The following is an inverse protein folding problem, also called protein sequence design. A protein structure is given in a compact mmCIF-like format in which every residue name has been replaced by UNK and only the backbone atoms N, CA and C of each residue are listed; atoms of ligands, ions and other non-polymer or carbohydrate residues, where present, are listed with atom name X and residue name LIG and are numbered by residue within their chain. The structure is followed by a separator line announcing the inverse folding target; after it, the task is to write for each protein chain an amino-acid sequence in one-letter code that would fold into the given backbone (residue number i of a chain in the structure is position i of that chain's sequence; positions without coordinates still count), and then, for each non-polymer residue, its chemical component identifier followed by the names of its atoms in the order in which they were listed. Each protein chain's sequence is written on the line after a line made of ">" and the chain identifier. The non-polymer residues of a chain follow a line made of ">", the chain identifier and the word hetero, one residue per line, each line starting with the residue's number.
data_IF_096753138336
#
_entry.id   IF_096753138336
#
_cell.length_a   1.000
_cell.length_b   1.000
_cell.length_c   1.000
_cell.angle_alpha   90.00
_cell.angle_beta   90.00
_cell.angle_gamma   90.00
#
_symmetry.space_group_name_H-M   'P 1'
#
loop_
_entity.id
_entity.type
_entity.pdbx_description
1 polymer ?
#
# COMPACT_ATOMS: atom_id res chain seq x y z
N UNK A 1 -34.51 67.32 -30.41
CA UNK A 1 -33.82 66.28 -30.86
C UNK A 1 -32.84 65.80 -29.54
N UNK A 2 -33.24 64.93 -29.48
CA UNK A 2 -33.44 63.73 -28.25
C UNK A 2 -31.84 62.78 -29.06
N UNK A 3 -30.65 62.79 -27.82
CA UNK A 3 -29.81 61.68 -27.98
C UNK A 3 -30.09 60.91 -27.01
N UNK A 4 -29.98 59.72 -27.70
CA UNK A 4 -29.59 58.14 -27.62
C UNK A 4 -28.70 58.04 -27.34
N UNK A 5 -27.67 57.58 -26.00
CA UNK A 5 -26.46 57.40 -25.72
C UNK A 5 -26.39 55.51 -25.67
N UNK A 6 -26.28 55.07 -26.60
CA UNK A 6 -26.11 53.33 -26.33
C UNK A 6 -24.99 52.85 -25.68
N UNK A 7 -25.01 52.49 -24.61
CA UNK A 7 -24.12 51.99 -23.64
C UNK A 7 -24.04 50.42 -23.56
N UNK A 8 -23.05 49.99 -24.94
CA UNK A 8 -22.54 48.43 -24.43
C UNK A 8 -21.58 48.18 -23.44
N UNK A 9 -22.39 47.39 -22.71
CA UNK A 9 -21.49 46.76 -21.91
C UNK A 9 -20.85 45.61 -22.39
N UNK A 10 -19.43 46.32 -22.65
CA UNK A 10 -18.43 44.58 -22.56
C UNK A 10 -18.38 43.77 -21.47
N UNK A 11 -19.07 42.94 -21.33
CA UNK A 11 -18.31 41.52 -20.39
C UNK A 11 -16.81 41.34 -20.69
N UNK A 12 -16.16 41.76 -19.76
CA UNK A 12 -14.98 41.44 -19.69
C UNK A 12 -14.43 40.18 -19.20
N UNK A 13 -14.65 39.02 -19.63
CA UNK A 13 -14.60 37.59 -19.45
C UNK A 13 -13.19 37.70 -18.99
N UNK A 14 -12.75 37.99 -17.50
CA UNK A 14 -11.91 37.54 -16.70
C UNK A 14 -11.25 36.17 -17.08
N UNK A 15 -9.81 36.07 -17.37
CA UNK A 15 -9.24 34.40 -17.22
C UNK A 15 -9.33 33.82 -16.22
N UNK A 16 -9.97 33.00 -16.03
CA UNK A 16 -9.75 31.64 -14.97
C UNK A 16 -8.50 31.50 -14.54
N UNK A 17 -7.81 32.29 -13.48
CA UNK A 17 -6.31 32.21 -13.24
C UNK A 17 -6.66 30.22 -12.58
N UNK A 18 -5.67 29.71 -12.67
CA UNK A 18 -4.94 28.48 -12.65
C UNK A 18 -5.58 27.65 -11.08
N UNK A 19 -5.77 28.64 -10.14
CA UNK A 19 -5.98 28.28 -8.98
C UNK A 19 -7.84 27.97 -9.02
N UNK A 20 -8.31 28.69 -9.89
CA UNK A 20 -10.17 28.46 -9.79
C UNK A 20 -10.67 27.06 -10.39
N UNK A 21 -9.53 25.91 -10.86
CA UNK A 21 -9.93 24.98 -11.76
C UNK A 21 -9.52 23.96 -11.06
N UNK A 22 -9.87 23.63 -9.36
CA UNK A 22 -9.55 22.82 -8.19
C UNK A 22 -11.03 22.30 -8.92
N UNK A 23 -11.39 21.40 -9.42
CA UNK A 23 -12.58 20.26 -9.75
C UNK A 23 -13.13 20.01 -8.34
N UNK A 24 -14.30 20.05 -7.90
CA UNK A 24 -14.75 19.97 -6.67
C UNK A 24 -14.80 18.67 -6.44
N UNK A 25 -14.65 17.98 -5.24
CA UNK A 25 -14.31 16.79 -5.24
C UNK A 25 -15.75 15.84 -4.68
N UNK A 26 -16.37 14.96 -5.22
CA UNK A 26 -17.41 14.42 -4.34
C UNK A 26 -16.78 12.96 -3.50
N UNK A 27 -17.55 12.72 -2.14
CA UNK A 27 -16.69 12.27 -1.40
C UNK A 27 -18.05 11.27 -0.62
N UNK A 28 -18.17 9.92 -0.90
CA UNK A 28 -19.26 9.39 -1.07
C UNK A 28 -19.16 7.91 -0.07
N UNK A 29 -19.46 7.12 1.02
CA UNK A 29 -20.07 5.86 1.48
C UNK A 29 -20.29 4.85 0.33
N UNK A 30 -19.95 3.89 0.31
CA UNK A 30 -20.50 2.94 -0.78
C UNK A 30 -20.12 1.68 0.06
N UNK A 31 -20.68 0.45 -0.46
CA UNK A 31 -20.48 -0.75 -0.34
C UNK A 31 -20.68 -1.85 -1.70
N UNK A 32 -20.20 -2.74 -1.61
CA UNK A 32 -20.35 -3.90 -2.49
C UNK A 32 -20.17 -5.09 -1.87
N UNK A 33 -20.50 -6.01 -2.48
CA UNK A 33 -20.68 -7.78 -2.01
C UNK A 33 -19.60 -8.25 -2.44
N UNK A 34 -18.87 -9.28 -1.18
CA UNK A 34 -17.79 -10.31 -1.92
C UNK A 34 -18.22 -11.11 -0.86
N UNK A 35 -17.74 -12.55 -1.17
CA UNK A 35 -18.26 -13.94 -0.30
C UNK A 35 -18.81 -13.79 0.11
N UNK A 36 -20.58 -12.91 -0.14
CA UNK A 36 -21.76 -12.89 0.64
C UNK A 36 -21.70 -12.19 1.65
N UNK A 37 -20.58 -11.16 1.66
CA UNK A 37 -20.09 -10.38 2.97
C UNK A 37 -20.47 -8.86 2.27
N UNK A 38 -21.18 -7.74 3.04
CA UNK A 38 -21.05 -6.49 3.00
C UNK A 38 -20.09 -5.78 3.09
N UNK A 39 -18.90 -5.46 2.38
CA UNK A 39 -17.73 -4.60 2.58
C UNK A 39 -18.06 -3.34 2.55
N UNK A 40 -17.57 -2.76 3.58
CA UNK A 40 -17.64 -0.95 3.26
C UNK A 40 -16.69 -0.06 2.55
N UNK A 41 -16.22 0.85 1.92
CA UNK A 41 -16.08 1.54 1.18
C UNK A 41 -15.79 2.93 1.25
N UNK A 42 -15.34 3.84 0.35
CA UNK A 42 -15.14 5.49 0.03
C UNK A 42 -14.89 5.74 -1.39
N UNK A 43 -15.77 5.83 -2.00
CA UNK A 43 -15.32 6.60 -3.11
C UNK A 43 -15.05 8.18 -3.68
N UNK A 44 -14.24 8.43 -3.88
CA UNK A 44 -13.80 9.65 -3.77
C UNK A 44 -12.91 10.42 -5.28
N UNK A 45 -14.34 11.21 -5.88
CA UNK A 45 -14.26 11.24 -7.67
C UNK A 45 -14.29 12.94 -7.81
N UNK A 46 -14.19 13.41 -9.27
CA UNK A 46 -14.42 14.75 -9.19
C UNK A 46 -15.95 14.74 -9.29
N UNK A 47 -16.36 16.26 -9.21
CA UNK A 47 -18.11 16.30 -9.57
C UNK A 47 -18.52 16.07 -11.01
N UNK A 48 -17.56 16.21 -11.54
CA UNK A 48 -18.07 16.03 -13.05
C UNK A 48 -17.09 15.61 -13.82
N UNK A 49 -17.75 14.53 -15.16
CA UNK A 49 -17.10 14.29 -15.93
C UNK A 49 -16.46 12.46 -15.60
N UNK A 50 -16.32 11.76 -16.82
CA UNK A 50 -15.13 10.64 -16.73
C UNK A 50 -14.28 10.32 -16.78
N UNK A 51 -13.55 9.37 -16.04
CA UNK A 51 -12.14 9.67 -16.17
C UNK A 51 -11.22 7.94 -15.51
N UNK A 52 -10.21 8.37 -15.36
CA UNK A 52 -9.41 6.85 -14.87
C UNK A 52 -9.83 6.47 -13.32
N UNK A 53 -9.85 5.05 -13.08
CA UNK A 53 -10.16 5.14 -11.68
C UNK A 53 -9.06 3.87 -10.87
N UNK A 54 -9.27 4.27 -9.79
CA UNK A 54 -8.21 3.72 -9.15
C UNK A 54 -8.58 3.27 -8.17
N UNK A 55 -8.22 2.00 -7.82
CA UNK A 55 -8.41 0.76 -6.44
C UNK A 55 -7.06 0.95 -5.66
N UNK A 56 -7.16 1.50 -4.39
CA UNK A 56 -6.54 1.40 -3.03
C UNK A 56 -6.53 0.36 -2.38
N UNK A 57 -5.42 -0.42 -1.84
CA UNK A 57 -5.30 -1.63 -1.34
C UNK A 57 -4.82 -1.16 -0.07
N UNK A 58 -4.75 -1.10 1.08
CA UNK A 58 -4.17 -1.26 2.35
C UNK A 58 -3.14 -2.30 2.65
N UNK A 59 -2.33 -1.86 3.64
CA UNK A 59 -1.41 -2.31 4.14
C UNK A 59 -1.85 -3.82 4.95
N UNK A 60 -0.44 -4.15 5.92
CA UNK A 60 -0.69 -5.40 6.66
C UNK A 60 -1.55 -4.75 7.78
N UNK A 61 -1.78 -6.02 8.45
CA UNK A 61 -2.93 -5.99 10.12
C UNK A 61 -4.00 -5.41 9.37
N UNK A 62 -4.86 -4.95 11.06
CA UNK A 62 -5.97 -4.10 10.94
C UNK A 62 -6.13 -2.87 10.54
N UNK A 63 -5.39 -2.87 9.47
CA UNK A 63 -5.20 -0.92 8.44
C UNK A 63 -6.50 -1.38 7.89
N UNK A 64 -7.16 0.00 7.86
CA UNK A 64 -8.49 0.44 7.48
C UNK A 64 -8.46 1.35 6.88
N UNK A 65 -9.44 1.47 5.62
CA UNK A 65 -9.61 1.85 4.01
C UNK A 65 -8.85 3.66 3.98
N UNK A 66 -8.31 4.14 5.12
CA UNK A 66 -7.79 5.32 4.90
C UNK A 66 -6.42 5.02 5.54
N UNK A 67 -5.42 3.97 5.37
CA UNK A 67 -4.61 3.61 6.14
C UNK A 67 -4.10 3.84 7.90
N UNK A 68 -5.13 4.06 8.63
CA UNK A 68 -5.25 3.82 9.94
C UNK A 68 -5.15 2.24 10.50
N UNK A 69 -4.30 2.34 11.48
CA UNK A 69 -4.04 1.14 12.11
C UNK A 69 -4.57 1.27 13.97
N UNK A 70 -5.60 0.89 14.65
CA UNK A 70 -5.81 0.86 15.91
C UNK A 70 -5.03 -0.24 16.84
N UNK A 71 -3.60 -0.32 16.19
CA UNK A 71 -2.68 -0.50 16.63
C UNK A 71 -1.34 0.63 17.16
N UNK A 72 -1.96 1.79 16.66
CA UNK A 72 -0.74 2.93 16.59
C UNK A 72 -1.93 4.09 17.23
N UNK A 73 -1.74 4.95 17.98
CA UNK A 73 -2.07 6.21 18.23
C UNK A 73 -2.30 7.13 17.39
N UNK A 74 -3.19 7.94 17.08
CA UNK A 74 -4.05 8.68 16.28
C UNK A 74 -4.53 8.24 15.20
N UNK A 75 -4.22 9.09 13.99
CA UNK A 75 -4.93 8.38 12.53
C UNK A 75 -3.85 8.98 11.58
N UNK A 76 -3.33 8.29 10.57
CA UNK A 76 -2.96 7.73 9.33
C UNK A 76 -3.31 9.12 8.62
N UNK A 77 -4.39 8.68 7.84
CA UNK A 77 -5.18 9.32 6.81
C UNK A 77 -4.65 9.31 5.61
N UNK A 78 -3.59 8.84 5.11
CA UNK A 78 -2.62 8.81 3.72
C UNK A 78 -3.58 8.54 2.97
N UNK A 79 -4.50 7.51 2.73
CA UNK A 79 -4.82 7.09 1.60
C UNK A 79 -6.02 7.54 1.42
N UNK A 80 -6.75 8.60 2.29
CA UNK A 80 -7.43 9.35 2.26
C UNK A 80 -7.05 10.90 1.78
N UNK A 81 -5.54 11.23 2.18
CA UNK A 81 -4.97 12.40 1.57
C UNK A 81 -4.99 12.28 0.21
N UNK A 82 -4.58 11.03 -0.20
CA UNK A 82 -3.83 10.99 -1.40
C UNK A 82 -5.09 10.83 -2.56
N UNK A 83 -6.09 10.16 -2.25
CA UNK A 83 -7.78 9.58 -2.93
C UNK A 83 -8.07 11.69 -2.81
N UNK A 84 -8.37 12.26 -2.48
CA UNK A 84 -8.60 13.56 -2.05
C UNK A 84 -7.84 14.20 -3.38
N UNK A 85 -6.46 13.80 -3.05
CA UNK A 85 -5.54 14.77 -4.14
C UNK A 85 -5.95 14.35 -5.30
N UNK A 86 -5.79 13.09 -5.84
CA UNK A 86 -5.96 12.10 -7.20
C UNK A 86 -6.95 12.67 -7.44
N UNK A 87 -8.25 12.89 -7.05
CA UNK A 87 -9.67 13.14 -7.14
C UNK A 87 -9.64 14.46 -8.05
N UNK A 88 -9.26 15.98 -7.10
CA UNK A 88 -8.82 16.88 -7.95
C UNK A 88 -7.94 16.66 -8.78
N UNK A 89 -7.33 16.34 -9.20
CA UNK A 89 -6.74 15.66 -10.48
C UNK A 89 -7.09 15.01 -12.00
N UNK A 90 -8.17 14.71 -11.70
CA UNK A 90 -9.50 13.59 -12.44
C UNK A 90 -9.45 12.04 -12.53
N UNK A 91 -9.16 11.73 -11.02
CA UNK A 91 -8.78 10.51 -10.76
C UNK A 91 -9.76 9.59 -10.04
N UNK A 92 -10.74 8.96 -10.20
CA UNK A 92 -11.73 8.30 -9.04
C UNK A 92 -11.36 7.46 -8.51
N UNK A 93 -11.18 7.63 -7.42
CA UNK A 93 -10.71 6.53 -6.35
C UNK A 93 -11.40 5.52 -5.35
N UNK A 94 -11.54 4.58 -5.28
CA UNK A 94 -11.85 3.79 -4.64
C UNK A 94 -10.85 3.47 -3.23
N UNK A 95 -10.95 3.07 -1.95
CA UNK A 95 -10.69 2.40 -0.96
C UNK A 95 -11.68 1.64 0.07
N UNK A 96 -11.12 0.62 0.46
CA UNK A 96 -12.48 -0.09 1.06
C UNK A 96 -11.51 -0.70 2.37
N UNK A 97 -12.45 -0.92 3.41
CA UNK A 97 -11.90 -2.12 4.45
C UNK A 97 -11.59 -3.43 4.35
N UNK A 98 -10.56 -3.44 4.18
CA UNK A 98 -10.59 -5.04 3.86
C UNK A 98 -11.12 -6.04 4.89
N UNK A 99 -10.82 -7.49 5.36
CA UNK A 99 -10.99 -8.35 6.45
C UNK A 99 -10.54 -7.92 7.66
N UNK A 100 -10.99 -7.60 8.46
CA UNK A 100 -10.42 -7.50 9.76
C UNK A 100 -9.97 -6.03 9.93
N UNK A 101 -10.22 -4.93 9.00
CA UNK A 101 -9.92 -3.70 9.12
C UNK A 101 -11.13 -2.89 9.04
N UNK A 102 -11.23 -1.44 9.85
CA UNK A 102 -12.68 -0.18 10.03
C UNK A 102 -13.69 -0.81 10.65
N UNK A 103 -14.97 -0.75 9.53
CA UNK A 103 -16.26 -1.49 9.70
C UNK A 103 -16.39 -3.11 9.16
N UNK A 104 -15.00 -3.79 8.30
CA UNK A 104 -15.42 -4.65 8.10
C UNK A 104 -14.77 -5.84 9.13
N UNK A 105 -15.46 -6.64 10.01
CA UNK A 105 -15.27 -7.54 10.73
C UNK A 105 -14.78 -8.91 10.01
N UNK A 106 -14.85 -8.86 8.90
CA UNK A 106 -14.50 -10.07 7.99
C UNK A 106 -14.76 -11.75 8.72
N UNK A 107 -14.43 -12.54 8.59
CA UNK A 107 -14.74 -13.98 9.03
C UNK A 107 -13.77 -14.40 10.01
N UNK A 108 -13.97 -15.40 10.88
CA UNK A 108 -12.58 -15.43 11.75
C UNK A 108 -11.28 -15.95 11.24
N UNK A 109 -10.66 -15.28 11.77
CA UNK A 109 -8.95 -15.27 11.41
C UNK A 109 -8.71 -15.79 11.23
N UNK A 110 -8.96 -17.55 11.20
CA UNK A 110 -8.20 -18.65 11.56
C UNK A 110 -8.78 -18.89 9.74
N UNK A 111 -9.70 -18.32 9.23
CA UNK A 111 -9.41 -18.89 8.01
C UNK A 111 -9.29 -18.02 7.03
N UNK A 112 -8.91 -17.14 7.57
CA UNK A 112 -8.15 -15.68 6.66
C UNK A 112 -7.02 -16.10 5.92
N UNK A 113 -7.46 -15.88 4.75
CA UNK A 113 -6.25 -16.13 3.40
C UNK A 113 -5.70 -15.02 3.03
N UNK A 114 -4.87 -15.05 1.36
CA UNK A 114 -4.51 -14.36 0.75
C UNK A 114 -6.24 -14.18 -0.16
N UNK A 115 -6.21 -15.48 -0.36
CA UNK A 115 -7.15 -15.60 -0.94
C UNK A 115 -8.29 -14.79 -1.24
N UNK A 116 -8.54 -14.40 0.56
CA UNK A 116 -9.75 -13.82 1.12
C UNK A 116 -9.60 -12.18 0.43
N UNK A 117 -8.43 -11.56 0.49
CA UNK A 117 -7.89 -10.13 0.05
C UNK A 117 -8.09 -10.43 -1.06
N UNK A 118 -7.78 -10.85 -2.06
CA UNK A 118 -7.73 -11.13 -3.78
C UNK A 118 -9.46 -11.45 -3.46
N UNK A 119 -10.30 -11.47 -3.26
CA UNK A 119 -11.73 -12.03 -3.74
C UNK A 119 -12.10 -10.96 -3.57
N UNK A 120 -11.79 -9.85 -2.22
CA UNK A 120 -12.54 -8.70 -1.63
C UNK A 120 -12.07 -7.88 -2.69
N UNK A 121 -10.75 -7.58 -3.50
CA UNK A 121 -10.28 -7.02 -4.03
C UNK A 121 -10.86 -6.91 -5.41
N UNK A 122 -11.22 -8.16 -6.06
CA UNK A 122 -11.66 -8.70 -7.38
C UNK A 122 -13.31 -8.12 -7.64
N UNK A 123 -13.58 -7.92 -6.30
CA UNK A 123 -14.95 -7.00 -5.86
C UNK A 123 -15.31 -5.88 -5.92
N UNK A 124 -14.02 -5.30 -5.16
CA UNK A 124 -13.95 -4.28 -5.18
C UNK A 124 -13.78 -2.97 -6.86
N UNK A 125 -12.95 -3.81 -7.34
CA UNK A 125 -12.21 -3.59 -8.77
C UNK A 125 -13.51 -4.16 -9.66
N UNK A 126 -14.57 -4.70 -9.61
CA UNK A 126 -15.01 -4.85 -10.43
C UNK A 126 -16.45 -3.43 -9.79
N UNK A 127 -16.70 -3.31 -8.57
CA UNK A 127 -17.59 -2.30 -8.72
C UNK A 127 -16.94 -1.13 -8.96
N UNK A 128 -15.70 -0.63 -9.12
CA UNK A 128 -15.16 0.59 -9.24
C UNK A 128 -15.44 0.21 -10.65
N UNK A 129 -15.31 -0.27 -12.05
CA UNK A 129 -15.73 -0.43 -12.95
C UNK A 129 -16.57 -0.27 -13.82
N UNK A 130 -17.65 -0.31 -12.51
CA UNK A 130 -19.47 -0.19 -13.21
C UNK A 130 -19.67 1.02 -12.63
N UNK A 131 -18.65 1.92 -12.34
CA UNK A 131 -19.35 3.44 -11.52
C UNK A 131 -19.20 4.41 -13.13
N UNK A 132 -20.22 5.15 -13.32
CA UNK A 132 -20.31 5.93 -14.21
C UNK A 132 -19.46 7.44 -14.00
N UNK A 133 -18.70 7.52 -12.98
CA UNK A 133 -17.26 8.71 -12.71
C UNK A 133 -16.21 7.19 -13.66
N UNK A 134 -16.48 6.33 -13.96
CA UNK A 134 -14.98 5.49 -14.36
C UNK A 134 -14.97 4.66 -16.02
N UNK A 135 -13.89 5.49 -16.71
CA UNK A 135 -13.65 5.06 -17.91
C UNK A 135 -13.24 3.15 -17.53
N UNK A 136 -14.04 2.09 -17.69
CA UNK A 136 -13.54 0.97 -17.44
C UNK A 136 -12.15 0.56 -18.22
N UNK A 137 -11.95 0.93 -19.08
CA UNK A 137 -11.05 0.69 -19.71
C UNK A 137 -9.62 1.46 -18.89
N UNK A 138 -9.72 2.06 -18.26
CA UNK A 138 -8.07 2.72 -17.70
C UNK A 138 -8.67 3.11 -16.11
N UNK A 139 -8.60 1.31 -15.49
CA UNK A 139 -9.02 1.49 -14.24
C UNK A 139 -7.35 0.60 -13.83
N UNK A 140 -7.09 1.40 -12.74
CA UNK A 140 -5.83 0.92 -11.64
C UNK A 140 -5.52 0.23 -10.49
N UNK A 141 -4.90 -0.39 -10.08
CA UNK A 141 -4.80 -1.28 -9.07
C UNK A 141 -3.40 -0.52 -7.93
N UNK A 142 -3.64 0.50 -6.89
CA UNK A 142 -2.07 0.53 -6.07
C UNK A 142 -2.71 -0.42 -4.62
N UNK A 143 -0.95 -0.96 -4.25
CA UNK A 143 -1.25 -1.41 -3.35
C UNK A 143 0.05 -1.03 -2.00
N UNK A 144 -0.09 -0.46 -0.82
CA UNK A 144 0.57 0.19 -0.18
C UNK A 144 1.25 -1.18 0.52
N UNK A 145 2.49 -1.30 0.49
CA UNK A 145 2.39 -2.28 1.81
C UNK A 145 2.89 -3.36 1.24
N UNK A 146 2.09 -4.36 2.20
CA UNK A 146 1.52 -5.78 1.61
C UNK A 146 0.46 -5.44 1.13
N UNK A 147 -0.60 -4.40 0.73
CA UNK A 147 -1.31 -4.25 -0.04
C UNK A 147 -0.40 -4.38 -1.37
N UNK A 148 0.46 -4.33 -1.78
CA UNK A 148 1.71 -4.77 -2.71
C UNK A 148 1.49 -5.64 -3.24
N UNK A 149 1.29 -6.80 -2.45
CA UNK A 149 1.11 -8.52 -2.98
C UNK A 149 -0.51 -8.70 -2.92
N UNK A 150 -1.33 -7.80 -2.60
CA UNK A 150 -2.88 -7.98 -3.01
C UNK A 150 -3.05 -7.44 -4.08
N UNK A 151 -2.31 -6.36 -4.48
CA UNK A 151 -2.42 -5.43 -5.92
C UNK A 151 -1.91 -6.59 -7.01
N UNK A 152 -0.53 -7.36 -6.96
CA UNK A 152 0.38 -8.44 -7.56
C UNK A 152 -0.68 -9.57 -7.52
N UNK A 153 -1.18 -9.93 -6.72
CA UNK A 153 -2.42 -11.45 -6.50
C UNK A 153 -3.69 -11.20 -7.76
N UNK A 154 -4.57 -9.62 -7.23
CA UNK A 154 -5.12 -9.09 -8.21
C UNK A 154 -5.18 -9.02 -9.53
N UNK A 155 -3.92 -8.61 -9.97
CA UNK A 155 -3.37 -8.59 -11.29
C UNK A 155 -2.76 -9.80 -11.58
N UNK A 156 -2.27 -10.93 -11.49
CA UNK A 156 -2.59 -12.49 -11.73
C UNK A 156 -3.67 -12.70 -11.93
N UNK A 157 -5.09 -12.80 -11.56
CA UNK A 157 -6.22 -13.45 -11.66
C UNK A 157 -6.72 -12.52 -12.89
N UNK A 158 -7.14 -10.88 -12.69
CA UNK A 158 -8.08 -9.93 -13.21
C UNK A 158 -7.01 -9.16 -14.44
N UNK A 159 -5.35 -9.66 -14.45
CA UNK A 159 -4.87 -8.69 -15.77
C UNK A 159 -5.77 -8.14 -16.86
N UNK A 160 -6.71 -8.79 -17.74
CA UNK A 160 -7.50 -8.07 -18.23
C UNK A 160 -8.32 -6.88 -18.39
N UNK A 161 -8.28 -6.78 -16.72
CA UNK A 161 -8.79 -5.59 -16.10
C UNK A 161 -8.29 -4.53 -15.92
N UNK A 162 -7.19 -4.62 -16.04
CA UNK A 162 -6.44 -3.86 -15.03
C UNK A 162 -5.34 -3.16 -16.16
N UNK A 163 -5.39 -1.71 -16.27
CA UNK A 163 -4.96 -1.29 -16.91
C UNK A 163 -2.73 -0.80 -16.56
N UNK A 164 -2.69 -0.92 -15.22
CA UNK A 164 -1.49 -0.50 -14.74
C UNK A 164 -1.80 -0.94 -13.10
N UNK A 165 -0.43 -1.28 -12.64
CA UNK A 165 0.27 -1.42 -11.38
C UNK A 165 0.66 -0.58 -10.94
N UNK A 166 0.55 -0.20 -9.42
CA UNK A 166 1.07 0.77 -8.53
C UNK A 166 1.77 -0.32 -7.26
N UNK A 167 3.17 -0.02 -7.13
CA UNK A 167 3.46 -1.02 -6.18
C UNK A 167 4.07 0.50 -4.96
N UNK A 168 3.50 0.99 -4.01
CA UNK A 168 3.84 1.52 -3.63
C UNK A 168 4.41 1.33 -1.82
N UNK A 169 5.80 2.11 -1.64
CA UNK A 169 6.27 1.32 -0.81
C UNK A 169 6.09 -0.16 -0.22
N UNK A 170 6.26 -1.08 -1.03
CA UNK A 170 5.91 -2.51 -1.55
C UNK A 170 6.66 -3.19 -1.56
N UNK A 171 6.50 -4.41 -0.44
CA UNK A 171 7.61 -5.77 -0.30
C UNK A 171 8.45 -5.93 -1.61
N UNK A 172 9.85 -6.28 -2.05
CA UNK A 172 10.20 -6.69 -3.01
C UNK A 172 10.78 -8.41 -2.54
N UNK A 173 10.98 -8.42 -0.67
CA UNK A 173 10.95 -9.69 -0.26
C UNK A 173 9.87 -10.58 0.13
N UNK A 174 10.19 -11.77 0.43
CA UNK A 174 9.01 -12.43 1.29
C UNK A 174 8.61 -11.76 2.97
N UNK A 175 7.88 -12.56 3.50
CA UNK A 175 7.69 -11.80 4.86
C UNK A 175 9.04 -12.94 5.81
N UNK A 176 9.20 -14.05 5.25
CA UNK A 176 9.81 -14.96 5.71
C UNK A 176 11.26 -14.10 5.67
N UNK A 177 11.88 -13.70 4.38
CA UNK A 177 13.26 -12.91 4.34
C UNK A 177 13.47 -11.62 5.19
N UNK A 178 11.87 -10.73 5.50
CA UNK A 178 11.99 -9.69 6.15
C UNK A 178 12.31 -9.83 7.23
N UNK A 179 11.84 -10.92 7.81
CA UNK A 179 11.54 -11.64 9.49
C UNK A 179 13.16 -12.01 9.97
N UNK A 180 13.60 -12.52 9.12
CA UNK A 180 15.18 -13.05 9.27
C UNK A 180 16.08 -12.01 9.43
N UNK A 181 15.84 -11.09 8.56
CA UNK A 181 16.68 -9.54 8.66
C UNK A 181 16.45 -8.89 9.59
N UNK A 182 15.12 -8.85 9.80
CA UNK A 182 14.44 -7.93 11.13
C UNK A 182 15.10 -8.67 12.81
N UNK A 183 15.31 -10.02 12.68
CA UNK A 183 15.46 -10.43 13.83
C UNK A 183 16.59 -10.96 13.90
N UNK A 184 18.04 -10.52 12.91
CA UNK A 184 19.03 -10.89 13.09
C UNK A 184 19.34 -9.01 13.12
N UNK A 185 19.13 -8.67 12.60
CA UNK A 185 19.96 -6.79 12.72
C UNK A 185 18.99 -5.92 14.44
N UNK A 186 17.64 -6.17 14.38
CA UNK A 186 17.18 -5.39 15.37
C UNK A 186 17.52 -6.08 16.66
N UNK A 187 17.53 -7.60 16.68
CA UNK A 187 16.96 -8.32 17.90
C UNK A 187 18.60 -8.63 18.82
N UNK A 188 19.31 -9.40 17.52
CA UNK A 188 20.51 -9.87 17.59
C UNK A 188 21.76 -8.62 17.72
N UNK A 189 21.82 -8.09 17.14
CA UNK A 189 22.99 -7.09 16.31
C UNK A 189 23.29 -5.80 17.57
N UNK A 190 21.15 -5.74 18.20
CA UNK A 190 21.14 -4.57 19.96
C UNK A 190 22.29 -5.62 21.24
N UNK A 191 22.25 -6.85 20.95
CA UNK A 191 22.83 -7.54 22.02
C UNK A 191 24.31 -7.90 22.12
N UNK A 192 25.07 -6.91 21.35
CA UNK A 192 26.79 -6.77 21.32
C UNK A 192 27.38 -8.33 20.78
N UNK A 193 26.68 -9.22 20.38
CA UNK A 193 26.93 -10.23 19.79
C UNK A 193 27.94 -10.47 18.93
N UNK A 194 28.65 -11.61 18.59
CA UNK A 194 29.93 -11.31 17.83
C UNK A 194 29.17 -12.01 16.34
N UNK A 195 29.61 -11.80 15.21
CA UNK A 195 28.95 -12.10 13.77
C UNK A 195 28.66 -13.42 13.81
N UNK A 196 29.74 -14.11 14.04
CA UNK A 196 29.69 -15.94 14.20
C UNK A 196 28.49 -15.86 15.84
N UNK A 197 28.39 -15.32 16.83
CA UNK A 197 27.23 -16.19 17.44
C UNK A 197 25.97 -15.32 17.00
N UNK A 198 26.21 -14.59 16.26
CA UNK A 198 24.78 -14.67 15.62
C UNK A 198 24.42 -15.12 14.27
N UNK A 199 25.05 -15.23 14.02
CA UNK A 199 24.67 -16.85 12.79
C UNK A 199 24.26 -18.16 13.34
N UNK A 200 24.85 -18.37 14.38
CA UNK A 200 24.37 -19.59 15.63
C UNK A 200 23.27 -19.71 15.55
N UNK A 201 22.59 -18.40 16.39
CA UNK A 201 21.73 -17.97 17.14
C UNK A 201 20.09 -18.20 15.73
N UNK A 202 20.87 -17.92 14.66
CA UNK A 202 20.14 -17.19 13.44
C UNK A 202 19.91 -19.16 12.16
N UNK A 203 20.60 -19.52 12.46
CA UNK A 203 20.45 -21.23 12.10
C UNK A 203 19.49 -21.87 12.31
N UNK A 204 19.27 -22.07 13.60
CA UNK A 204 17.91 -22.50 14.16
C UNK A 204 16.44 -22.24 14.18
N UNK A 205 16.80 -20.69 13.99
CA UNK A 205 15.70 -19.70 13.55
C UNK A 205 15.01 -19.98 12.03
N UNK A 206 16.09 -20.11 11.39
CA UNK A 206 16.08 -19.90 9.83
C UNK A 206 15.09 -21.23 9.63
N UNK A 207 15.78 -22.41 9.89
CA UNK A 207 15.11 -23.73 9.62
C UNK A 207 13.71 -23.60 10.16
N UNK A 208 13.27 -22.98 11.72
CA UNK A 208 12.42 -23.30 12.40
C UNK A 208 11.24 -22.52 10.82
N UNK A 209 11.70 -21.23 10.83
CA UNK A 209 10.93 -20.76 9.68
C UNK A 209 10.58 -21.07 8.30
N UNK A 210 12.02 -22.09 7.60
CA UNK A 210 11.56 -22.76 6.57
C UNK A 210 10.47 -23.79 6.68
N UNK A 211 10.36 -24.59 7.83
CA UNK A 211 9.68 -25.39 8.16
C UNK A 211 8.31 -25.55 8.72
N UNK A 212 8.14 -24.13 9.08
CA UNK A 212 6.90 -23.35 9.19
C UNK A 212 6.01 -23.14 7.44
N UNK A 213 6.58 -22.46 6.85
CA UNK A 213 6.00 -22.28 5.48
C UNK A 213 6.48 -23.72 5.12
N UNK A 214 7.00 -24.96 5.15
CA UNK A 214 6.43 -26.18 4.40
C UNK A 214 5.45 -27.08 5.38
N UNK A 215 4.81 -26.53 6.23
CA UNK A 215 3.37 -26.50 6.96
C UNK A 215 3.58 -27.64 7.92
N UNK A 216 4.90 -27.70 8.30
CA UNK A 216 5.63 -28.38 9.36
C UNK A 216 5.33 -27.95 11.13
N UNK A 217 4.95 -28.65 12.18
CA UNK A 217 4.57 -27.96 13.25
C UNK A 217 6.08 -27.76 14.00
N UNK A 218 5.87 -26.33 14.39
CA UNK A 218 6.96 -26.10 14.75
C UNK A 218 6.95 -25.18 16.52
N UNK A 219 7.85 -26.16 17.21
CA UNK A 219 7.34 -25.47 19.08
C UNK A 219 8.90 -24.11 18.62
N UNK A 220 8.15 -22.61 18.47
CA UNK A 220 9.05 -21.75 18.53
C UNK A 220 10.54 -21.69 19.59
N UNK A 221 10.20 -21.80 20.82
CA UNK A 221 11.30 -22.49 22.03
C UNK A 221 12.27 -23.12 21.85
N UNK A 222 12.19 -23.66 20.32
CA UNK A 222 12.73 -25.57 19.95
C UNK A 222 13.71 -24.29 18.97
N UNK A 223 13.93 -23.03 18.49
CA UNK A 223 14.50 -22.20 17.43
C UNK A 223 15.04 -21.07 18.18
N UNK A 224 15.22 -20.53 19.20
CA UNK A 224 15.99 -19.64 20.16
C UNK A 224 15.59 -19.84 21.89
N UNK A 225 16.58 -19.64 22.31
CA UNK A 225 16.49 -19.17 23.58
C UNK A 225 16.05 -17.56 23.95
N UNK A 226 16.26 -16.83 22.58
CA UNK A 226 15.92 -14.98 23.36
C UNK A 226 14.65 -15.35 23.29
N UNK A 227 14.06 -14.72 24.46
CA UNK A 227 12.83 -14.49 24.58
C UNK A 227 12.13 -13.76 23.48
N UNK A 228 12.40 -12.26 22.86
CA UNK A 228 11.99 -11.83 21.68
C UNK A 228 11.90 -12.55 21.00
N UNK A 229 12.34 -12.91 20.48
CA UNK A 229 12.41 -13.84 18.88
C UNK A 229 11.55 -15.08 19.23
N UNK A 230 11.43 -15.48 20.35
CA UNK A 230 10.67 -16.97 20.59
C UNK A 230 8.91 -16.06 21.08
N UNK A 231 8.69 -14.90 21.53
CA UNK A 231 7.68 -14.22 21.36
C UNK A 231 7.28 -13.73 19.87
N UNK A 232 8.19 -13.30 18.75
CA UNK A 232 7.75 -13.25 17.60
C UNK A 232 7.13 -14.08 16.47
N UNK A 233 8.31 -15.88 16.56
CA UNK A 233 7.80 -16.92 16.33
C UNK A 233 6.48 -17.24 16.96
N UNK A 234 6.51 -17.24 18.08
CA UNK A 234 4.66 -17.78 18.52
C UNK A 234 3.45 -17.13 18.37
N UNK A 235 3.95 -15.67 17.72
CA UNK A 235 2.65 -14.63 17.40
C UNK A 235 2.66 -15.10 15.69
N UNK A 236 3.52 -15.23 15.09
CA UNK A 236 3.69 -16.16 13.24
C UNK A 236 3.15 -17.25 13.50
N UNK A 237 3.20 -18.08 13.86
CA UNK A 237 3.31 -19.34 13.98
C UNK A 237 1.77 -20.13 15.04
N UNK A 238 0.97 -19.17 15.38
CA UNK A 238 -0.23 -19.50 16.54
C UNK A 238 -1.26 -20.24 15.84
N UNK A 239 -2.07 -20.87 15.97
CA UNK A 239 -3.34 -21.43 15.37
C UNK A 239 -4.12 -20.23 14.72
N UNK A 240 -4.20 -19.19 15.29
CA UNK A 240 -4.90 -18.38 14.95
C UNK A 240 -4.49 -17.61 13.66
N UNK A 241 -3.65 -17.35 13.50
CA UNK A 241 -2.93 -16.60 11.83
C UNK A 241 -1.90 -17.19 11.31
N UNK A 242 -1.82 -19.00 11.86
CA UNK A 242 -0.80 -19.48 11.03
C UNK A 242 -0.90 -19.94 9.52
N UNK A 243 -1.93 -19.62 8.99
CA UNK A 243 -2.46 -20.15 7.73
C UNK A 243 -2.28 -18.65 6.82
N UNK A 244 -2.75 -17.65 7.62
CA UNK A 244 -1.96 -16.46 6.46
C UNK A 244 -0.86 -15.82 6.31
N UNK A 245 0.42 -16.64 7.62
CA UNK A 245 1.42 -16.12 8.12
C UNK A 245 1.95 -17.16 7.51
N UNK A 246 1.87 -18.66 6.49
CA UNK A 246 2.68 -19.06 6.10
C UNK A 246 2.26 -18.32 4.65
N UNK A 247 1.39 -18.42 3.86
CA UNK A 247 1.00 -17.41 2.93
C UNK A 247 1.99 -16.30 2.60
N UNK A 248 1.98 -15.13 3.66
CA UNK A 248 2.34 -14.52 3.39
C UNK A 248 3.96 -14.66 3.38
N UNK A 249 4.61 -16.02 4.03
CA UNK A 249 5.89 -16.23 4.58
C UNK A 249 6.24 -17.05 3.41
N UNK A 250 5.72 -17.49 2.26
CA UNK A 250 6.21 -18.17 1.34
C UNK A 250 5.83 -17.39 -0.15
N UNK A 251 5.07 -16.56 0.04
CA UNK A 251 4.96 -15.60 -1.34
C UNK A 251 5.99 -14.81 -1.45
N UNK A 252 6.30 -14.73 -3.15
CA UNK A 252 7.74 -13.99 -3.26
C UNK A 252 7.56 -12.79 -4.51
N UNK A 253 7.48 -11.96 -3.64
CA UNK A 253 6.97 -10.61 -4.12
C UNK A 253 7.23 -9.84 -5.89
N UNK A 254 8.89 -10.34 -5.47
CA UNK A 254 9.25 -9.71 -6.70
C UNK A 254 9.22 -10.94 -8.11
N UNK A 255 8.92 -11.94 -7.83
CA UNK A 255 8.57 -13.22 -9.22
C UNK A 255 7.40 -12.79 -9.31
N UNK A 256 6.35 -12.96 -8.47
CA UNK A 256 4.63 -12.48 -8.93
C UNK A 256 5.33 -11.09 -9.48
N UNK A 257 5.44 -10.14 -9.18
CA UNK A 257 5.53 -8.90 -10.14
C UNK A 257 6.21 -9.15 -11.44
N UNK A 258 7.53 -10.19 -11.45
CA UNK A 258 7.57 -10.14 -12.83
C UNK A 258 6.61 -10.93 -13.41
N UNK A 259 5.69 -11.18 -13.15
CA UNK A 259 4.54 -12.18 -14.15
C UNK A 259 3.61 -11.29 -14.33
N UNK A 260 3.35 -10.05 -13.89
CA UNK A 260 2.05 -9.18 -14.25
C UNK A 260 2.38 -8.86 -15.40
N UNK A 261 1.06 -8.49 -16.36
CA UNK A 261 1.66 -8.50 -17.65
C UNK A 261 1.33 -6.57 -17.91
N UNK A 262 0.28 -6.30 -17.14
CA UNK A 262 0.15 -4.56 -17.65
C UNK A 262 1.59 -3.98 -16.88
N UNK A 263 2.02 -2.44 -17.21
CA UNK A 263 2.38 -1.74 -17.05
C UNK A 263 2.69 -1.92 -15.35
N UNK A 264 3.76 -1.42 -14.81
CA UNK A 264 3.91 -1.41 -13.41
C UNK A 264 4.43 -0.46 -12.95
N UNK A 265 4.44 0.27 -12.28
CA UNK A 265 4.68 2.07 -11.26
C UNK A 265 5.73 1.24 -10.03
N UNK A 266 6.71 1.36 -9.63
CA UNK A 266 7.24 1.41 -8.35
C UNK A 266 7.24 2.36 -7.76
N UNK A 267 6.62 3.42 -6.17
CA UNK A 267 6.75 3.94 -5.77
C UNK A 267 7.27 3.91 -4.34
N UNK A 268 8.46 4.36 -4.10
CA UNK A 268 9.19 4.31 -2.58
C UNK A 268 9.61 5.28 -2.49
N UNK A 269 9.17 6.09 -0.97
CA UNK A 269 9.53 6.97 0.25
C UNK A 269 11.05 6.48 0.61
N UNK A 270 12.18 7.83 0.22
CA UNK A 270 13.59 7.77 0.26
C UNK A 270 14.03 7.62 2.27
N UNK A 271 12.59 8.20 2.96
CA UNK A 271 12.74 7.91 4.33
C UNK A 271 11.87 6.79 5.10
N UNK A 272 11.75 5.87 4.16
CA UNK A 272 11.07 4.64 4.41
C UNK A 272 11.93 3.59 5.39
N UNK A 273 11.94 3.34 6.75
CA UNK A 273 12.28 2.35 7.38
C UNK A 273 11.80 1.06 7.70
N UNK A 274 11.00 0.77 6.87
CA UNK A 274 9.68 -0.63 7.20
C UNK A 274 10.40 -1.14 5.90
N UNK A 275 10.29 -0.64 4.90
CA UNK A 275 10.01 -1.40 3.12
C UNK A 275 11.28 -0.35 2.91
N UNK A 276 12.50 -1.56 2.44
CA UNK A 276 13.82 -0.84 2.17
C UNK A 276 13.61 -0.63 0.72
N UNK A 277 14.34 0.60 0.27
CA UNK A 277 14.33 1.20 -0.99
C UNK A 277 15.12 0.63 -1.90
N UNK A 278 16.56 -0.18 -1.68
CA UNK A 278 17.25 -0.83 -2.10
C UNK A 278 16.62 -2.53 -2.65
N UNK A 279 16.42 -3.46 -1.02
CA UNK A 279 16.37 -4.72 -0.95
C UNK A 279 15.06 -5.08 -1.57
N UNK A 280 13.86 -3.94 -1.35
CA UNK A 280 12.44 -4.43 -1.45
C UNK A 280 12.19 -4.02 -3.13
N UNK A 281 12.38 -2.51 -2.91
CA UNK A 281 12.27 -1.63 -4.69
C UNK A 281 12.85 -1.70 -5.51
N UNK A 282 14.11 -2.05 -5.35
CA UNK A 282 14.99 -2.72 -6.05
C UNK A 282 14.87 -3.17 -6.65
N UNK A 283 14.78 -4.88 -5.77
CA UNK A 283 14.24 -6.43 -6.08
C UNK A 283 12.75 -6.54 -7.30
N UNK A 284 11.98 -5.19 -7.02
CA UNK A 284 10.74 -5.48 -7.82
C UNK A 284 11.09 -5.00 -9.41
N UNK A 285 12.00 -3.69 -9.46
CA UNK A 285 12.42 -3.11 -10.21
C UNK A 285 13.19 -4.42 -11.42
N UNK A 286 14.35 -4.84 -10.27
CA UNK A 286 15.22 -5.71 -11.01
C UNK A 286 14.14 -7.28 -11.86
N UNK A 287 13.40 -7.38 -10.96
CA UNK A 287 12.95 -8.86 -11.24
C UNK A 287 11.82 -8.11 -12.55
N UNK A 288 11.09 -7.26 -12.79
CA UNK A 288 10.46 -6.66 -13.66
C UNK A 288 11.24 -6.40 -14.89
N UNK A 289 12.45 -5.72 -15.06
CA UNK A 289 13.32 -5.62 -15.82
C UNK A 289 14.24 -7.14 -16.58
N UNK A 290 14.34 -8.00 -15.72
CA UNK A 290 14.67 -9.64 -16.15
C UNK A 290 13.83 -9.61 -16.96
N UNK A 291 12.63 -9.46 -16.40
CA UNK A 291 11.48 -10.54 -16.92
C UNK A 291 11.54 -9.82 -18.71
N UNK A 292 11.65 -8.78 -18.91
CA UNK A 292 11.50 -7.79 -20.09
C UNK A 292 10.06 -7.25 -20.15
N UNK A 293 9.91 -6.82 -18.97
CA UNK A 293 8.76 -6.15 -18.57
C UNK A 293 8.61 -4.53 -18.11
N UNK A 294 8.10 -4.12 -18.78
CA UNK A 294 7.24 -2.21 -18.20
C UNK A 294 7.73 -1.91 -16.68
N UNK A 295 8.49 -1.17 -16.54
CA UNK A 295 8.56 -0.66 -15.00
C UNK A 295 8.93 0.49 -15.41
N UNK A 296 8.29 1.51 -14.40
CA UNK A 296 8.96 2.44 -13.97
C UNK A 296 8.85 2.69 -12.41
N UNK A 297 10.22 3.35 -12.40
CA UNK A 297 10.43 3.62 -10.85
C UNK A 297 10.54 5.08 -10.54
N UNK A 298 9.74 5.76 -9.41
CA UNK A 298 9.95 6.81 -8.77
C UNK A 298 9.83 7.13 -7.17
N UNK A 299 11.20 7.51 -6.69
CA UNK A 299 11.77 7.50 -5.43
C UNK A 299 11.71 8.99 -4.83
N UNK A 300 10.49 8.80 -4.11
CA UNK A 300 10.57 10.52 -3.52
C UNK A 300 11.35 10.24 -2.28
N UNK A 301 12.40 11.65 -2.34
CA UNK A 301 13.63 11.61 -0.99
C UNK A 301 12.98 11.72 0.30
N UNK A 302 11.93 12.33 0.30
CA UNK A 302 11.85 13.09 1.56
C UNK A 302 10.42 12.08 2.45
N UNK A 303 9.87 11.07 1.85
CA UNK A 303 8.52 10.49 1.86
C UNK A 303 9.50 9.13 2.79
N UNK A 304 8.11 9.22 4.03
CA UNK A 304 8.76 8.50 4.55
C UNK A 304 7.40 6.83 4.11
N UNK A 305 7.37 5.99 5.15
CA UNK A 305 6.59 4.74 4.75
C UNK A 305 5.10 4.93 4.14
N UNK A 306 4.74 5.93 4.35
CA UNK A 306 3.14 6.00 4.43
C UNK A 306 3.14 7.14 3.93
N UNK A 307 3.88 7.93 3.19
CA UNK A 307 3.98 8.80 1.91
C UNK A 307 3.66 10.64 2.33
N UNK A 308 4.07 10.40 3.65
CA UNK A 308 4.47 11.94 4.03
C UNK A 308 5.76 12.11 4.54
N UNK A 309 5.96 13.51 4.05
CA UNK A 309 7.16 14.26 4.02
C UNK A 309 7.74 14.04 5.58
N UNK A 310 8.65 13.54 5.37
CA UNK A 310 10.00 13.33 6.35
C UNK A 310 10.96 14.47 6.63
N UNK A 311 10.90 15.15 7.57
CA UNK A 311 11.94 16.31 7.41
C UNK A 311 13.32 15.72 8.10
N UNK A 312 13.29 14.73 8.98
CA UNK A 312 14.46 14.54 9.53
C UNK A 312 15.41 13.55 8.65
N UNK A 313 16.30 13.39 8.76
CA UNK A 313 17.55 12.73 8.35
C UNK A 313 17.30 11.11 8.25
N UNK A 314 17.79 9.86 7.48
CA UNK A 314 17.01 8.52 7.93
C UNK A 314 17.81 8.02 8.86
N UNK A 315 19.24 8.56 9.15
CA UNK A 315 19.82 8.41 9.92
C UNK A 315 19.09 8.99 11.81
N UNK A 316 18.72 9.89 11.52
CA UNK A 316 17.85 9.87 13.12
C UNK A 316 16.46 9.31 12.96
N UNK A 317 15.65 8.90 12.00
CA UNK A 317 14.57 8.55 12.09
C UNK A 317 15.13 6.63 12.48
N UNK A 318 15.78 6.43 11.65
CA UNK A 318 16.59 5.14 12.23
C UNK A 318 16.79 4.82 13.90
N UNK A 319 17.30 6.04 14.22
CA UNK A 319 18.14 5.87 15.13
C UNK A 319 16.41 5.77 16.59
N UNK A 320 15.68 6.27 16.42
CA UNK A 320 14.81 6.35 17.30
C UNK A 320 13.33 5.81 16.08
N UNK A 321 12.77 4.55 16.11
CA UNK A 321 11.94 3.70 15.30
C UNK A 321 10.64 3.99 16.47
N UNK A 322 10.75 4.52 17.85
CA UNK A 322 9.66 4.58 18.50
C UNK A 322 8.74 6.13 18.11
N UNK A 323 9.65 6.85 17.23
CA UNK A 323 9.04 8.13 16.76
C UNK A 323 8.09 8.27 15.88
N UNK A 324 8.23 6.86 14.98
CA UNK A 324 7.91 6.90 13.81
C UNK A 324 6.32 6.34 13.48
N UNK A 325 6.04 5.37 14.76
CA UNK A 325 4.76 4.86 15.33
C UNK A 325 3.58 6.89 15.64
N UNK A 326 4.45 7.44 16.23
CA UNK A 326 3.63 8.78 16.73
C UNK A 326 3.32 9.31 15.55
N UNK A 327 5.06 9.49 14.89
CA UNK A 327 5.07 10.48 13.31
C UNK A 327 4.23 9.73 12.35
N UNK A 328 4.00 8.86 11.96
CA UNK A 328 3.11 8.59 11.46
C UNK A 328 1.38 9.28 11.11
N UNK A 329 1.03 8.87 12.62
CA UNK A 329 -0.36 9.84 12.64
C UNK A 329 -0.62 11.46 13.45
N UNK A 330 0.73 11.75 13.23
CA UNK A 330 0.50 13.43 13.37
C UNK A 330 -0.35 13.84 12.67
N UNK A 331 -1.06 14.79 12.90
CA UNK A 331 -2.38 15.36 12.24
C UNK A 331 -1.81 16.81 10.80
N UNK A 332 -0.96 17.32 11.63
CA UNK A 332 0.12 18.33 10.44
C UNK A 332 0.81 17.61 9.35
N UNK A 333 1.08 16.64 9.54
CA UNK A 333 1.93 15.75 8.02
C UNK A 333 1.18 15.69 7.28
N UNK A 334 1.80 16.29 5.89
CA UNK A 334 1.20 16.11 4.98
C UNK A 334 2.13 14.96 4.03
N UNK A 335 1.14 14.76 2.60
CA UNK A 335 1.69 13.72 1.24
C UNK A 335 3.13 14.42 1.12
N UNK A 336 3.81 13.86 0.37
CA UNK A 336 5.33 14.11 -0.49
C UNK A 336 4.51 15.22 -1.66
N UNK A 337 4.49 16.30 -2.13
CA UNK A 337 4.06 16.91 -3.20
C UNK A 337 4.36 16.08 -4.69
N UNK A 338 5.49 15.77 -4.37
CA UNK A 338 6.39 15.12 -5.59
C UNK A 338 5.92 13.49 -6.09
N UNK A 339 5.57 12.96 -5.19
CA UNK A 339 4.64 11.40 -5.09
C UNK A 339 3.04 11.53 -5.52
N UNK A 340 2.62 12.81 -5.07
CA UNK A 340 0.99 12.88 -5.54
C UNK A 340 1.04 13.01 -7.13
N UNK A 341 2.24 13.96 -7.26
CA UNK A 341 2.55 14.60 -9.26
C UNK A 341 2.48 13.24 -9.68
N UNK A 342 3.64 12.37 -9.77
CA UNK A 342 4.27 11.35 -10.37
C UNK A 342 3.41 10.32 -9.87
N UNK A 343 1.99 10.28 -9.60
CA UNK A 343 1.68 8.63 -9.55
C UNK A 343 0.10 9.79 -10.42
N UNK A 344 -0.13 11.44 -10.34
CA UNK A 344 -1.13 11.50 -10.97
C UNK A 344 -0.85 11.62 -13.22
N UNK A 345 0.95 11.57 -12.54
CA UNK A 345 1.22 11.93 -14.14
C UNK A 345 1.18 10.03 -14.75
N UNK A 346 1.44 9.32 -14.22
CA UNK A 346 2.02 7.99 -14.86
C UNK A 346 0.08 7.41 -15.06
N UNK A 347 -0.83 7.93 -14.05
CA UNK A 347 -1.92 7.39 -15.00
C UNK A 347 -2.91 8.14 -15.78
N UNK A 348 -2.04 9.00 -15.55
CA UNK A 348 -2.56 10.31 -17.25
C UNK A 348 -1.78 9.33 -18.18
N UNK A 349 -1.14 9.20 -18.04
CA UNK A 349 -0.09 8.81 -19.37
C UNK A 349 -0.07 7.67 -19.89
N UNK A 350 -0.78 6.40 -19.26
CA UNK A 350 -1.20 4.97 -19.40
C UNK A 350 -2.80 5.15 -19.61
#
# INVERSE_FOLDING_TARGET
>A
MLHIALLAAVLASQPMTAEAARSQIVSEEVTFVAGGRTIPGTLVHPELGTGPGLLLLAGSGPTDRDWNSPLLPGKNGSARLLAEALAARGVTVLRFDKAFSGKNPGLPIADLTLDTYRDEASAALDFLRSRAEVDPARVFVAGHSEGGIHATRLAESRGDRIRGVILISAPGRSLREILEVQLEKNILGSAKMTPEQVEAEMVPVRTALRSFVAGQDVDPKSASSNPQIVAILSALMSPMVARIGRELASFEPAQAAAGIAAPVLVMQGGKDVQVDPVEDAGRLVTARRSARKAVDYHLSPLADHVLKTEPRSLEEVRANLQLLTTAYNAPDRTLADDLVEALAKWIRDH
#
